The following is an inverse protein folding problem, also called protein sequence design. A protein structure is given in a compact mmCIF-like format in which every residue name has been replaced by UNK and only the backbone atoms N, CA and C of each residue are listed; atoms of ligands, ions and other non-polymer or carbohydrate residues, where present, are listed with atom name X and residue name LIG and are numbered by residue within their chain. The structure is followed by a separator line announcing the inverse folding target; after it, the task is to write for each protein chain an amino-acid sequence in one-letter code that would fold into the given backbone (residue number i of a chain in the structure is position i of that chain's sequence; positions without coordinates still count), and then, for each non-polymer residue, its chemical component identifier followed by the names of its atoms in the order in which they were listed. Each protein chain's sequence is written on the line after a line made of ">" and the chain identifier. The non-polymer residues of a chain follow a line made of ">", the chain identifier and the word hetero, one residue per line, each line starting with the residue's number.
data_IF_077567235101
#
_entry.id   IF_077567235101
#
_cell.length_a   1.000
_cell.length_b   1.000
_cell.length_c   1.000
_cell.angle_alpha   90.00
_cell.angle_beta   90.00
_cell.angle_gamma   90.00
#
_symmetry.space_group_name_H-M   'P 1'
#
loop_
_entity.id
_entity.type
_entity.pdbx_description
1 polymer ?
#
# COMPACT_ATOMS: atom_id res chain seq x y z
N UNK A 1 -27.66 52.72 18.28
CA UNK A 1 -26.58 52.08 17.56
C UNK A 1 -27.58 50.77 16.77
N UNK A 2 -27.97 51.21 15.68
CA UNK A 2 -28.76 50.79 14.87
C UNK A 2 -28.52 50.35 13.59
N UNK A 3 -29.63 48.83 13.51
CA UNK A 3 -29.46 47.53 13.11
C UNK A 3 -29.46 47.82 11.13
N UNK A 4 -29.87 49.20 11.26
CA UNK A 4 -30.50 49.35 9.70
C UNK A 4 -29.14 50.37 8.74
N UNK A 5 -27.74 50.08 9.33
CA UNK A 5 -26.78 50.01 8.44
C UNK A 5 -25.90 48.89 8.01
N UNK A 6 -26.74 48.04 7.77
CA UNK A 6 -26.54 46.70 7.33
C UNK A 6 -26.83 46.21 6.05
N UNK A 7 -27.65 46.29 6.56
CA UNK A 7 -28.86 45.71 5.15
C UNK A 7 -29.02 46.93 3.91
N UNK A 8 -29.02 46.58 3.01
CA UNK A 8 -29.17 46.93 1.18
C UNK A 8 -30.90 47.04 1.14
N UNK A 9 -31.20 47.99 0.94
CA UNK A 9 -32.64 48.51 0.54
C UNK A 9 -33.55 47.52 -0.48
N UNK A 10 -32.97 46.54 -1.14
CA UNK A 10 -33.71 45.69 -1.31
C UNK A 10 -33.11 44.63 -1.29
N UNK A 11 -33.82 43.18 -0.49
CA UNK A 11 -33.31 41.85 -0.46
C UNK A 11 -33.39 41.47 -1.85
N UNK A 12 -32.19 41.06 -1.95
CA UNK A 12 -32.19 40.02 -3.26
C UNK A 12 -32.02 38.46 -2.88
N UNK A 13 -33.38 38.37 -3.89
CA UNK A 13 -33.85 36.94 -3.50
C UNK A 13 -32.66 36.06 -4.94
N UNK A 14 -32.11 35.25 -4.15
CA UNK A 14 -31.04 34.26 -5.06
C UNK A 14 -31.83 33.01 -4.96
N UNK A 15 -32.11 32.06 -5.98
CA UNK A 15 -32.98 30.75 -5.54
C UNK A 15 -31.57 30.00 -5.54
N UNK A 16 -31.99 29.33 -4.81
CA UNK A 16 -30.74 28.09 -4.04
C UNK A 16 -31.00 26.75 -5.13
N UNK A 17 -29.89 26.40 -6.14
CA UNK A 17 -30.52 24.43 -6.52
C UNK A 17 -30.74 23.97 -5.20
N UNK A 18 -31.91 23.18 -5.68
CA UNK A 18 -31.86 22.08 -4.43
C UNK A 18 -31.04 20.94 -4.59
N UNK A 19 -30.61 20.13 -3.59
CA UNK A 19 -29.65 19.39 -3.59
C UNK A 19 -30.18 18.41 -4.35
N UNK A 20 -29.39 17.84 -5.10
CA UNK A 20 -29.73 16.63 -6.25
C UNK A 20 -29.07 15.65 -5.50
N UNK A 21 -29.47 13.96 -6.14
CA UNK A 21 -28.50 12.87 -5.67
C UNK A 21 -27.00 13.04 -5.41
N UNK A 22 -26.09 13.94 -6.61
CA UNK A 22 -24.88 14.24 -7.27
C UNK A 22 -24.04 15.06 -5.67
N UNK A 23 -24.81 16.18 -5.55
CA UNK A 23 -24.84 16.68 -4.57
C UNK A 23 -24.55 15.97 -2.68
N UNK A 24 -25.51 15.28 -2.35
CA UNK A 24 -25.99 14.39 -1.37
C UNK A 24 -24.78 13.00 -1.61
N UNK A 25 -24.34 12.40 -2.54
CA UNK A 25 -23.49 11.31 -2.89
C UNK A 25 -21.65 11.84 -3.29
N UNK A 26 -21.40 13.51 -3.02
CA UNK A 26 -20.24 13.69 -2.90
C UNK A 26 -19.12 12.81 -2.57
N UNK A 27 -17.72 12.91 -3.24
CA UNK A 27 -17.16 11.94 -2.98
C UNK A 27 -16.45 11.76 -0.98
N UNK A 28 -16.87 13.12 -0.65
CA UNK A 28 -16.49 12.99 0.78
C UNK A 28 -17.40 12.30 1.68
N UNK A 29 -18.48 11.90 1.30
CA UNK A 29 -19.64 11.43 2.08
C UNK A 29 -19.98 10.09 1.77
N UNK A 30 -19.13 9.53 0.84
CA UNK A 30 -18.70 8.21 -0.18
C UNK A 30 -18.03 6.89 1.22
N UNK A 31 -18.91 6.82 2.47
CA UNK A 31 -18.33 5.75 2.84
C UNK A 31 -18.42 4.62 2.19
N UNK A 32 -17.48 3.67 1.71
CA UNK A 32 -17.32 2.73 1.04
C UNK A 32 -18.33 2.12 2.09
N UNK A 33 -19.45 1.00 1.59
CA UNK A 33 -19.54 -0.06 2.93
C UNK A 33 -18.71 -0.91 2.76
N UNK A 34 -17.97 -1.19 3.69
CA UNK A 34 -16.91 -2.44 3.78
C UNK A 34 -17.92 -3.39 4.11
N UNK A 35 -17.97 -4.29 3.36
CA UNK A 35 -18.39 -5.53 3.43
C UNK A 35 -17.56 -6.41 4.27
N UNK A 36 -18.15 -5.82 6.10
CA UNK A 36 -17.52 -7.00 6.36
C UNK A 36 -18.34 -8.61 6.10
N UNK A 37 -17.56 -9.39 5.09
CA UNK A 37 -17.94 -10.61 5.71
C UNK A 37 -17.00 -11.22 7.04
N UNK A 38 -18.13 -11.76 7.89
CA UNK A 38 -18.23 -12.05 9.37
C UNK A 38 -16.83 -12.80 9.07
N UNK A 39 -15.98 -13.65 7.83
CA UNK A 39 -15.12 -14.43 7.68
C UNK A 39 -13.67 -13.55 7.50
N UNK A 40 -13.97 -11.98 7.12
CA UNK A 40 -12.57 -11.68 6.89
C UNK A 40 -12.33 -10.70 8.26
N UNK A 41 -12.72 -10.86 9.32
CA UNK A 41 -12.54 -10.11 10.29
C UNK A 41 -11.83 -11.34 11.42
N UNK A 42 -11.53 -12.63 10.95
CA UNK A 42 -10.74 -13.46 11.64
C UNK A 42 -9.49 -13.40 11.29
N UNK A 43 -9.37 -13.56 9.87
CA UNK A 43 -8.08 -13.69 9.39
C UNK A 43 -7.26 -12.49 9.01
N UNK A 44 -6.01 -12.41 9.39
CA UNK A 44 -5.55 -11.75 9.64
C UNK A 44 -4.04 -11.85 8.78
N UNK A 45 -3.17 -11.12 8.15
CA UNK A 45 -2.16 -11.77 7.30
C UNK A 45 -2.17 -11.19 5.81
N UNK A 46 -0.82 -11.66 5.62
CA UNK A 46 -0.52 -11.80 3.90
C UNK A 46 -0.89 -12.95 3.63
N UNK A 47 -1.65 -13.46 2.35
CA UNK A 47 -1.93 -14.25 1.59
C UNK A 47 -1.69 -14.27 0.09
N UNK A 48 -1.53 -15.50 -0.22
CA UNK A 48 -1.55 -16.26 -1.99
C UNK A 48 -3.27 -15.77 -2.22
N UNK A 49 -3.48 -15.45 -3.28
CA UNK A 49 -5.07 -15.47 -4.21
C UNK A 49 -5.38 -16.54 -4.59
N UNK A 50 -4.29 -17.55 -4.46
CA UNK A 50 -4.57 -18.89 -5.23
C UNK A 50 -4.59 -19.24 -6.71
N UNK A 51 -5.01 -18.09 -7.70
CA UNK A 51 -5.09 -17.86 -8.68
C UNK A 51 -4.54 -16.96 -9.81
N UNK A 52 -3.80 -15.84 -8.94
CA UNK A 52 -2.70 -14.99 -10.70
C UNK A 52 -1.43 -15.43 -10.20
N UNK A 53 -0.41 -14.92 -11.60
CA UNK A 53 0.66 -15.00 -11.39
C UNK A 53 1.36 -14.46 -10.94
N UNK A 54 1.33 -13.38 -9.97
CA UNK A 54 2.11 -13.07 -8.88
C UNK A 54 2.31 -14.16 -7.51
N UNK A 55 1.52 -14.99 -7.26
CA UNK A 55 1.57 -16.00 -6.45
C UNK A 55 3.06 -16.72 -5.57
N UNK A 56 3.29 -17.10 -6.64
CA UNK A 56 4.65 -17.92 -6.29
C UNK A 56 5.65 -16.93 -5.67
N UNK A 57 5.58 -15.51 -5.64
CA UNK A 57 6.77 -14.43 -5.18
C UNK A 57 5.69 -14.03 -3.79
N UNK A 58 4.72 -14.23 -3.22
CA UNK A 58 4.10 -13.61 -2.45
C UNK A 58 4.19 -14.46 -1.23
N UNK A 59 5.13 -14.36 0.12
CA UNK A 59 5.21 -15.42 0.92
C UNK A 59 4.01 -14.91 2.10
N UNK A 60 3.29 -16.41 2.59
CA UNK A 60 2.55 -16.24 3.36
C UNK A 60 3.04 -15.21 4.99
N UNK A 61 2.62 -14.97 5.86
CA UNK A 61 3.05 -14.10 6.92
C UNK A 61 2.10 -13.70 7.59
N UNK A 62 1.74 -13.61 8.61
CA UNK A 62 1.10 -12.87 9.72
C UNK A 62 1.77 -11.37 10.67
N UNK A 63 3.14 -11.93 10.00
CA UNK A 63 3.97 -10.73 10.84
C UNK A 63 5.46 -10.43 9.78
N UNK A 64 5.96 -9.11 9.81
CA UNK A 64 6.88 -8.69 9.21
C UNK A 64 8.12 -8.60 10.10
N UNK A 65 9.37 -9.13 10.30
CA UNK A 65 10.41 -8.60 10.78
C UNK A 65 10.45 -7.36 11.15
N UNK A 66 10.16 -6.46 12.16
CA UNK A 66 10.60 -5.35 12.00
C UNK A 66 12.46 -5.40 12.31
N UNK A 67 12.98 -4.10 13.15
CA UNK A 67 14.62 -3.54 13.59
C UNK A 67 14.41 -4.10 14.74
N UNK A 68 15.72 -3.82 15.49
CA UNK A 68 16.13 -3.93 16.40
C UNK A 68 15.56 -3.35 17.70
N UNK A 69 14.45 -2.71 17.53
CA UNK A 69 13.85 -1.73 18.31
C UNK A 69 12.21 -2.22 18.46
N UNK A 70 11.60 -2.76 17.33
CA UNK A 70 10.63 -3.01 17.15
C UNK A 70 10.75 -4.63 16.56
N UNK A 71 10.67 -5.91 17.44
CA UNK A 71 11.22 -6.94 16.66
C UNK A 71 10.05 -8.04 15.45
N UNK A 72 9.08 -7.38 15.92
CA UNK A 72 7.92 -7.98 14.70
C UNK A 72 6.79 -7.31 14.60
N UNK A 73 6.57 -7.06 13.34
CA UNK A 73 4.99 -5.97 12.90
C UNK A 73 3.78 -6.58 12.83
N UNK A 74 2.84 -7.06 13.40
CA UNK A 74 2.03 -7.89 13.56
C UNK A 74 0.97 -7.64 11.94
N UNK A 75 0.60 -7.67 10.77
CA UNK A 75 -0.36 -7.65 9.86
C UNK A 75 -1.46 -7.55 10.52
N UNK A 76 -2.71 -6.51 10.61
CA UNK A 76 -3.43 -5.87 11.25
C UNK A 76 -5.25 -6.35 9.96
N UNK A 77 -4.75 -6.42 8.92
CA UNK A 77 -5.61 -6.44 7.51
C UNK A 77 -5.13 -8.04 7.17
N UNK A 78 -6.15 -8.31 6.37
CA UNK A 78 -6.10 -9.28 5.43
C UNK A 78 -5.66 -8.62 4.23
N UNK A 79 -4.32 -9.26 3.70
CA UNK A 79 -3.67 -8.64 2.29
C UNK A 79 -3.31 -9.81 1.51
N UNK A 80 -3.85 -9.36 0.13
CA UNK A 80 -3.43 -10.47 -0.39
C UNK A 80 -3.23 -9.61 -2.08
N UNK A 81 -3.07 -10.66 -3.13
CA UNK A 81 -2.33 -9.91 -4.33
C UNK A 81 -3.49 -9.23 -5.07
N UNK A 82 -4.79 -9.09 -4.73
CA UNK A 82 -5.67 -7.95 -5.28
C UNK A 82 -5.68 -6.77 -4.42
N UNK A 83 -5.07 -6.54 -3.02
CA UNK A 83 -5.01 -5.68 -2.09
C UNK A 83 -4.54 -4.49 -2.56
N UNK A 84 -5.00 -3.06 -2.92
CA UNK A 84 -4.65 -1.76 -3.27
C UNK A 84 -4.41 -1.24 -1.98
N UNK A 85 -3.34 -0.14 -2.26
CA UNK A 85 -2.52 0.63 -1.13
C UNK A 85 -1.68 -0.05 -0.22
N UNK A 86 -0.86 -0.63 -0.76
CA UNK A 86 -0.01 -1.86 0.27
C UNK A 86 1.46 -1.26 0.03
N UNK A 87 2.11 -1.10 1.25
CA UNK A 87 3.14 -1.53 1.92
C UNK A 87 4.07 -2.75 1.43
N UNK A 88 4.54 -3.19 1.33
CA UNK A 88 5.30 -4.22 1.02
C UNK A 88 6.88 -4.15 1.41
N UNK A 89 7.35 -5.39 1.48
CA UNK A 89 8.81 -5.76 1.72
C UNK A 89 9.28 -6.82 1.05
N UNK A 90 10.15 -7.10 0.41
CA UNK A 90 10.70 -8.01 -0.84
C UNK A 90 11.77 -8.51 0.18
N UNK A 91 12.01 -9.92 0.17
CA UNK A 91 13.25 -10.19 0.85
C UNK A 91 13.98 -11.05 -0.08
N UNK A 92 15.30 -10.91 -0.26
CA UNK A 92 15.92 -12.05 -0.88
C UNK A 92 16.43 -12.98 0.13
N UNK A 93 16.44 -13.99 -0.91
CA UNK A 93 17.16 -15.26 0.11
C UNK A 93 19.10 -15.05 0.98
N UNK A 94 19.22 -13.83 0.27
CA UNK A 94 20.80 -13.91 0.65
C UNK A 94 20.29 -12.45 1.59
N UNK A 95 19.26 -12.19 2.01
CA UNK A 95 19.06 -11.36 3.48
C UNK A 95 18.79 -10.02 3.12
N UNK A 96 19.07 -9.92 1.88
CA UNK A 96 19.08 -8.19 1.42
C UNK A 96 17.44 -7.49 0.88
N UNK A 97 16.73 -6.55 1.20
CA UNK A 97 15.89 -6.45 1.88
C UNK A 97 15.52 -5.38 0.98
N UNK A 98 14.34 -5.19 0.22
CA UNK A 98 13.51 -4.07 -0.34
C UNK A 98 11.92 -3.41 0.17
N UNK A 99 12.37 -2.26 0.38
CA UNK A 99 10.73 -2.32 0.52
C UNK A 99 9.96 -0.78 -0.15
N UNK A 100 8.52 -1.50 -0.97
CA UNK A 100 7.93 -0.25 -1.85
C UNK A 100 6.53 -0.14 -0.92
N UNK A 101 6.23 0.67 -1.81
CA UNK A 101 4.60 1.30 -1.94
C UNK A 101 3.61 0.94 -3.02
N UNK A 102 2.53 0.77 -2.69
CA UNK A 102 2.03 0.93 -4.33
C UNK A 102 0.41 0.98 -3.87
N UNK A 103 -0.56 2.05 -4.86
CA UNK A 103 -1.76 2.52 -4.70
C UNK A 103 -2.78 1.85 -5.58
N UNK A 104 -1.92 0.67 -6.79
CA UNK A 104 -2.35 -0.11 -7.40
C UNK A 104 -2.65 -1.43 -6.90
N UNK A 105 -3.24 -2.67 -7.50
CA UNK A 105 -3.51 -4.13 -7.07
C UNK A 105 -1.74 -4.29 -6.49
N UNK A 106 -1.45 -5.24 -5.63
CA UNK A 106 -0.21 -5.57 -5.23
C UNK A 106 0.40 -6.54 -6.25
N UNK A 107 -0.27 -7.45 -7.05
CA UNK A 107 -0.34 -8.46 -7.73
C UNK A 107 0.74 -7.64 -9.16
N UNK A 108 -0.22 -6.54 -9.31
CA UNK A 108 0.89 -5.83 -10.33
C UNK A 108 1.94 -5.23 -10.18
N UNK A 109 2.25 -4.66 -9.08
CA UNK A 109 3.78 -4.40 -8.86
C UNK A 109 4.59 -5.63 -8.63
N UNK A 110 4.06 -6.63 -8.06
CA UNK A 110 4.99 -7.76 -8.16
C UNK A 110 5.48 -8.06 -9.18
N UNK A 111 4.68 -8.30 -10.36
CA UNK A 111 4.75 -8.71 -11.64
C UNK A 111 5.59 -7.60 -12.46
N UNK A 112 6.07 -6.27 -11.94
CA UNK A 112 6.88 -5.19 -12.58
C UNK A 112 8.04 -5.19 -12.03
N UNK A 113 8.45 -5.65 -10.80
CA UNK A 113 9.54 -6.38 -10.48
C UNK A 113 10.00 -7.18 -10.53
N UNK A 114 9.89 -8.09 -11.37
CA UNK A 114 9.81 -9.29 -12.34
C UNK A 114 9.92 -9.30 -13.45
N UNK A 115 9.52 -8.34 -13.64
CA UNK A 115 9.34 -8.10 -15.50
C UNK A 115 11.01 -7.35 -15.53
N UNK A 116 10.93 -6.41 -14.98
CA UNK A 116 11.90 -5.44 -14.57
C UNK A 116 13.52 -6.21 -14.29
N UNK A 117 13.72 -7.59 -13.57
CA UNK A 117 15.06 -8.64 -13.20
C UNK A 117 14.97 -8.66 -15.20
N UNK A 118 13.85 -9.42 -15.11
CA UNK A 118 13.77 -10.66 -17.00
C UNK A 118 14.79 -9.23 -18.05
N UNK A 119 13.93 -7.92 -18.13
CA UNK A 119 14.38 -7.55 -18.89
C UNK A 119 15.36 -6.47 -18.53
N UNK A 120 16.26 -6.67 -17.78
CA UNK A 120 17.87 -5.72 -16.74
C UNK A 120 17.58 -4.72 -16.52
N UNK A 121 16.38 -4.11 -16.57
CA UNK A 121 16.24 -2.63 -16.08
C UNK A 121 16.97 -1.91 -14.92
N UNK A 122 17.36 -0.59 -15.23
CA UNK A 122 18.14 -0.20 -13.98
C UNK A 122 17.26 -0.13 -12.62
N UNK A 123 16.68 -0.93 -12.12
CA UNK A 123 16.05 -0.60 -10.98
C UNK A 123 17.08 -1.36 -9.25
N UNK A 124 16.69 -1.25 -8.16
CA UNK A 124 17.85 -1.59 -7.17
C UNK A 124 17.30 -3.09 -6.96
N UNK A 125 16.15 -3.38 -7.00
CA UNK A 125 15.70 -4.65 -7.37
C UNK A 125 16.63 -5.44 -8.32
N UNK A 126 16.00 -5.24 -9.56
CA UNK A 126 16.37 -5.74 -10.77
C UNK A 126 17.83 -6.13 -10.70
N UNK A 127 18.76 -5.13 -10.75
CA UNK A 127 20.46 -4.89 -10.23
C UNK A 127 20.49 -6.20 -9.25
N UNK A 128 20.53 -6.32 -8.08
CA UNK A 128 20.24 -6.60 -7.26
C UNK A 128 20.37 -8.23 -7.25
N UNK A 129 19.02 -8.75 -8.30
CA UNK A 129 18.86 -10.05 -8.54
C UNK A 129 19.86 -10.46 -9.62
N UNK A 130 19.88 -9.73 -10.49
CA UNK A 130 20.63 -10.39 -12.10
C UNK A 130 22.34 -10.27 -11.22
N UNK A 131 22.97 -9.15 -10.83
CA UNK A 131 24.38 -9.56 -10.26
C UNK A 131 24.63 -10.34 -8.78
N UNK A 132 23.58 -10.49 -8.62
CA UNK A 132 23.85 -11.65 -7.36
C UNK A 132 23.50 -12.91 -6.87
N UNK A 133 21.75 -13.12 -8.03
CA UNK A 133 21.77 -14.42 -8.82
C UNK A 133 21.34 -15.34 -9.79
N UNK A 134 22.19 -14.07 -10.69
CA UNK A 134 22.20 -14.42 -12.34
C UNK A 134 20.36 -13.68 -13.02
N UNK A 135 20.00 -13.61 -11.99
CA UNK A 135 18.35 -13.03 -12.79
C UNK A 135 17.53 -14.27 -12.09
N UNK A 136 17.70 -15.35 -10.94
CA UNK A 136 16.62 -16.00 -10.81
C UNK A 136 15.74 -15.03 -10.04
N UNK A 137 14.47 -15.01 -10.03
CA UNK A 137 13.63 -14.53 -9.52
C UNK A 137 12.62 -14.96 -8.51
N UNK A 138 12.92 -16.55 -8.31
CA UNK A 138 12.19 -17.07 -7.64
C UNK A 138 12.73 -16.93 -6.41
N UNK A 139 14.38 -16.39 -5.89
CA UNK A 139 14.87 -15.68 -4.68
C UNK A 139 14.37 -14.40 -4.13
N UNK A 140 13.33 -14.07 -5.06
CA UNK A 140 12.22 -12.57 -4.26
C UNK A 140 11.52 -13.56 -3.46
N UNK A 141 11.13 -13.14 -2.01
CA UNK A 141 9.95 -12.96 -1.94
C UNK A 141 8.92 -12.17 -1.04
N UNK A 142 7.73 -11.87 -1.35
CA UNK A 142 6.78 -10.46 -1.35
C UNK A 142 6.30 -10.93 0.11
N UNK A 143 5.64 -9.78 1.30
CA UNK A 143 5.12 -9.48 2.28
C UNK A 143 4.48 -8.15 2.16
N UNK A 144 2.91 -8.24 2.59
CA UNK A 144 2.03 -7.01 2.24
C UNK A 144 1.61 -6.82 3.61
N UNK A 145 1.58 -5.08 3.67
CA UNK A 145 0.63 -4.73 4.87
C UNK A 145 0.06 -3.82 4.01
N UNK A 146 -1.30 -2.90 5.12
CA UNK A 146 -1.93 -1.91 4.85
C UNK A 146 -1.43 -0.56 4.81
N UNK A 147 -1.78 0.39 4.08
CA UNK A 147 -0.94 2.35 4.34
C UNK A 147 -1.81 2.58 5.28
N UNK A 148 -3.09 2.51 5.47
CA UNK A 148 -4.23 3.68 6.44
C UNK A 148 -3.60 2.93 8.02
N UNK A 149 -2.71 2.77 8.21
CA UNK A 149 -2.41 2.41 9.91
C UNK A 149 -0.67 2.81 9.87
N UNK A 150 0.07 2.38 8.52
CA UNK A 150 1.31 2.11 8.11
C UNK A 150 2.35 3.61 8.29
N UNK A 151 1.68 4.28 7.74
CA UNK A 151 2.01 5.12 6.98
C UNK A 151 2.97 6.65 7.68
N UNK A 152 3.22 6.64 9.35
CA UNK A 152 3.95 7.40 10.13
C UNK A 152 5.12 6.90 10.79
N UNK A 153 4.63 5.56 11.03
CA UNK A 153 5.38 4.60 11.87
C UNK A 153 6.81 3.90 10.89
N UNK A 154 6.58 3.24 9.70
CA UNK A 154 7.26 2.36 9.39
C UNK A 154 8.35 3.12 8.38
N UNK A 155 8.25 3.90 7.43
CA UNK A 155 8.99 4.20 6.80
C UNK A 155 10.36 4.93 7.78
N UNK A 156 9.92 5.08 9.29
CA UNK A 156 10.74 5.72 10.01
C UNK A 156 11.54 4.44 10.66
N UNK A 157 10.80 3.60 10.66
CA UNK A 157 11.57 2.14 11.23
C UNK A 157 11.95 1.07 10.09
N UNK A 158 11.98 1.21 8.52
CA UNK A 158 12.63 0.48 7.76
C UNK A 158 13.60 1.47 7.37
N UNK A 159 14.04 2.62 7.83
CA UNK A 159 14.59 3.20 6.61
C UNK A 159 15.96 3.61 7.61
N UNK A 160 16.42 2.81 8.19
CA UNK A 160 17.67 3.45 8.84
C UNK A 160 18.98 2.41 9.21
N UNK A 161 19.32 1.63 8.48
CA UNK A 161 20.66 1.44 8.47
C UNK A 161 21.25 1.13 6.31
N UNK A 162 22.38 1.87 6.47
CA UNK A 162 22.63 2.30 4.60
C UNK A 162 23.38 1.05 4.25
N UNK A 163 23.60 0.00 4.68
CA UNK A 163 24.78 -1.35 4.07
C UNK A 163 23.87 -2.64 3.66
N UNK A 164 22.41 -3.23 3.88
CA UNK A 164 21.91 -4.57 3.19
C UNK A 164 20.40 -3.94 3.26
N UNK A 165 20.28 -2.95 2.68
CA UNK A 165 18.62 -2.27 2.26
C UNK A 165 18.75 -1.45 1.02
N UNK A 166 18.11 -1.77 -0.37
CA UNK A 166 18.21 -1.48 -1.57
C UNK A 166 16.51 -0.15 -1.16
N UNK A 167 17.40 1.03 -0.78
CA UNK A 167 15.62 1.85 -0.59
C UNK A 167 16.04 2.54 -1.66
N UNK A 168 15.19 2.65 -2.77
CA UNK A 168 15.05 3.63 -3.04
C UNK A 168 13.38 3.49 -3.46
N UNK A 169 13.21 5.37 -2.99
CA UNK A 169 12.00 6.19 -2.92
C UNK A 169 12.09 6.84 -4.41
N UNK A 170 11.15 6.26 -5.11
CA UNK A 170 10.62 7.34 -6.61
C UNK A 170 9.44 7.77 -5.80
#
# INVERSE_FOLDING_TARGET
>A
MDLQKVLRETPIITYRRSRNLKDRLTRSHYISPQKTMWLANRTKGCYKCGSCKACPWVNKAIKISGRSDIKEYMIKDFINCKTTGVIYVMNCICGMRYVGKTKREWRRRILEHVGDVVLKRNTSVANHINECHDGDTAVMKFTGARTSRFGSQVTLTLDAERHDICVVTS
#
